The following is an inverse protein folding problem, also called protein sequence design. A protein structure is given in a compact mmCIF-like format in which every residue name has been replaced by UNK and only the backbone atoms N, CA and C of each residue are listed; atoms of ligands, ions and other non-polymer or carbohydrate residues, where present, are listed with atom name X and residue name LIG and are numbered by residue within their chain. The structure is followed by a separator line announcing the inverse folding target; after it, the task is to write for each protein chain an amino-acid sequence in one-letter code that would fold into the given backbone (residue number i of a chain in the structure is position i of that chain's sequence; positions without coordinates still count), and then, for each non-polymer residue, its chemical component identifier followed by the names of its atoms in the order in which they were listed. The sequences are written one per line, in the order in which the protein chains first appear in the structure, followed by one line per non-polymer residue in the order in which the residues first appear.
data_IF_734287210785
#
_entry.id   IF_734287210785
#
_cell.length_a   1.000
_cell.length_b   1.000
_cell.length_c   1.000
_cell.angle_alpha   90.00
_cell.angle_beta   90.00
_cell.angle_gamma   90.00
#
_symmetry.space_group_name_H-M   'P 1'
#
loop_
_entity.id
_entity.type
_entity.pdbx_description
1 polymer ?
2 non-polymer ?
3 non-polymer ?
4 non-polymer ?
5 water ?
#
# COMPACT_ATOMS: atom_id res chain seq x y z
N UNK A 1 13.50 6.00 -11.73
CA UNK A 1 14.35 4.87 -11.30
C UNK A 1 13.59 3.95 -10.34
N UNK A 2 14.35 3.21 -9.54
CA UNK A 2 13.77 2.22 -8.59
C UNK A 2 12.81 2.86 -7.59
N UNK A 3 13.23 3.97 -6.96
CA UNK A 3 12.33 4.63 -5.97
C UNK A 3 11.02 5.10 -6.61
N UNK A 4 11.09 5.71 -7.79
CA UNK A 4 9.87 6.09 -8.52
C UNK A 4 8.98 4.88 -8.84
N UNK A 5 9.61 3.78 -9.27
CA UNK A 5 8.83 2.59 -9.59
C UNK A 5 8.01 2.09 -8.39
N UNK A 6 8.57 2.15 -7.18
CA UNK A 6 7.81 1.80 -5.97
C UNK A 6 6.53 2.66 -5.87
N UNK A 7 6.68 3.98 -6.13
CA UNK A 7 5.53 4.90 -6.14
C UNK A 7 4.52 4.55 -7.26
N UNK A 8 5.01 4.22 -8.46
CA UNK A 8 4.13 3.84 -9.57
C UNK A 8 3.26 2.60 -9.16
N UNK A 9 3.96 1.56 -8.69
CA UNK A 9 3.27 0.31 -8.30
C UNK A 9 2.23 0.58 -7.16
N UNK A 10 2.64 1.32 -6.13
CA UNK A 10 1.78 1.65 -5.01
C UNK A 10 0.53 2.46 -5.42
N UNK A 11 0.62 3.21 -6.53
CA UNK A 11 -0.53 3.99 -7.00
C UNK A 11 -1.65 3.15 -7.62
N UNK A 12 -1.42 1.86 -7.90
CA UNK A 12 -2.49 0.96 -8.43
C UNK A 12 -2.16 -0.47 -8.00
N UNK A 13 -2.00 -0.66 -6.70
CA UNK A 13 -1.26 -1.81 -6.21
C UNK A 13 -2.01 -3.17 -6.36
N UNK A 14 -3.34 -3.23 -6.08
CA UNK A 14 -4.08 -4.48 -6.24
C UNK A 14 -4.01 -4.98 -7.71
N UNK A 15 -4.14 -4.05 -8.67
CA UNK A 15 -4.12 -4.38 -10.10
C UNK A 15 -2.72 -4.88 -10.52
N UNK A 16 -1.66 -4.12 -10.17
CA UNK A 16 -0.30 -4.59 -10.49
C UNK A 16 0.03 -5.92 -9.82
N UNK A 17 -0.33 -6.07 -8.53
CA UNK A 17 -0.03 -7.29 -7.78
C UNK A 17 -0.65 -8.52 -8.48
N UNK A 18 -1.95 -8.44 -8.80
CA UNK A 18 -2.62 -9.57 -9.47
C UNK A 18 -2.01 -9.81 -10.85
N UNK A 19 -1.76 -8.75 -11.65
CA UNK A 19 -1.26 -8.95 -13.01
C UNK A 19 0.16 -9.55 -13.04
N UNK A 20 1.03 -9.08 -12.13
CA UNK A 20 2.40 -9.64 -12.04
C UNK A 20 2.36 -11.11 -11.57
N UNK A 21 1.56 -11.38 -10.53
CA UNK A 21 1.45 -12.76 -10.03
C UNK A 21 0.89 -13.73 -11.10
N UNK A 22 -0.13 -13.25 -11.88
CA UNK A 22 -0.61 -14.06 -13.03
C UNK A 22 0.48 -14.28 -14.07
N UNK A 23 1.28 -13.23 -14.35
CA UNK A 23 2.37 -13.42 -15.33
C UNK A 23 3.34 -14.51 -14.85
N UNK A 24 3.65 -14.52 -13.55
CA UNK A 24 4.49 -15.55 -12.93
C UNK A 24 3.88 -16.97 -13.09
N UNK A 25 2.64 -17.12 -12.67
CA UNK A 25 1.98 -18.43 -12.77
C UNK A 25 1.85 -18.91 -14.21
N UNK A 26 1.61 -18.01 -15.16
CA UNK A 26 1.46 -18.40 -16.57
C UNK A 26 2.82 -18.69 -17.25
N UNK A 27 3.92 -18.04 -16.82
CA UNK A 27 5.25 -18.32 -17.35
C UNK A 27 5.79 -19.65 -16.81
N UNK A 28 5.43 -19.95 -15.56
CA UNK A 28 5.93 -21.12 -14.81
C UNK A 28 4.75 -21.94 -14.25
N UNK A 29 4.00 -22.67 -15.11
CA UNK A 29 2.77 -23.27 -14.60
C UNK A 29 3.03 -24.32 -13.50
N UNK A 30 4.22 -24.94 -13.53
CA UNK A 30 4.54 -25.90 -12.50
C UNK A 30 4.64 -25.29 -11.13
N UNK A 31 4.85 -23.96 -11.03
CA UNK A 31 4.90 -23.27 -9.75
C UNK A 31 3.55 -23.32 -9.01
N UNK A 32 2.45 -23.65 -9.70
CA UNK A 32 1.15 -23.92 -9.01
C UNK A 32 1.16 -25.07 -8.03
N UNK A 33 2.18 -25.92 -8.08
CA UNK A 33 2.36 -26.92 -7.03
C UNK A 33 2.35 -26.31 -5.62
N UNK A 34 2.77 -25.03 -5.51
CA UNK A 34 2.77 -24.28 -4.28
C UNK A 34 1.43 -23.58 -3.98
N UNK A 35 0.49 -23.58 -4.93
CA UNK A 35 -0.75 -22.79 -4.90
C UNK A 35 -1.91 -23.65 -5.44
N UNK A 36 -2.17 -24.77 -4.77
CA UNK A 36 -3.10 -25.78 -5.27
C UNK A 36 -4.55 -25.28 -5.43
N UNK A 37 -4.95 -24.29 -4.66
CA UNK A 37 -6.31 -23.76 -4.75
C UNK A 37 -6.53 -22.93 -6.02
N UNK A 38 -5.45 -22.60 -6.74
CA UNK A 38 -5.57 -21.81 -7.96
C UNK A 38 -5.53 -22.64 -9.25
N UNK A 39 -5.49 -23.95 -9.14
CA UNK A 39 -5.52 -24.86 -10.27
C UNK A 39 -6.87 -24.80 -11.00
N UNK A 40 -6.84 -24.93 -12.34
CA UNK A 40 -8.11 -25.12 -13.10
C UNK A 40 -8.93 -23.85 -13.26
N UNK A 41 -8.27 -22.69 -13.26
CA UNK A 41 -8.98 -21.41 -13.26
C UNK A 41 -8.29 -20.45 -14.26
N UNK A 42 -9.10 -19.77 -15.07
CA UNK A 42 -8.60 -18.71 -15.94
C UNK A 42 -8.22 -17.47 -15.11
N UNK A 43 -7.50 -16.54 -15.77
CA UNK A 43 -7.12 -15.26 -15.10
C UNK A 43 -8.38 -14.51 -14.53
N UNK A 44 -9.45 -14.38 -15.34
CA UNK A 44 -10.63 -13.66 -14.87
C UNK A 44 -11.31 -14.39 -13.68
N UNK A 45 -11.31 -15.74 -13.69
CA UNK A 45 -11.85 -16.50 -12.55
C UNK A 45 -11.01 -16.20 -11.27
N UNK A 46 -9.67 -16.24 -11.40
CA UNK A 46 -8.79 -15.97 -10.21
C UNK A 46 -9.04 -14.56 -9.67
N UNK A 47 -9.29 -13.57 -10.54
CA UNK A 47 -9.55 -12.16 -10.12
C UNK A 47 -10.94 -12.00 -9.46
N UNK A 48 -11.75 -13.07 -9.40
CA UNK A 48 -13.00 -13.11 -8.60
C UNK A 48 -12.96 -14.15 -7.46
N UNK A 49 -11.78 -14.61 -7.07
CA UNK A 49 -11.59 -15.50 -5.93
C UNK A 49 -11.01 -14.70 -4.76
N UNK A 50 -11.74 -14.61 -3.65
CA UNK A 50 -11.43 -13.62 -2.58
C UNK A 50 -10.00 -13.73 -2.06
N UNK A 51 -9.55 -14.99 -1.77
CA UNK A 51 -8.20 -15.18 -1.21
C UNK A 51 -7.10 -14.85 -2.23
N UNK A 52 -7.33 -15.08 -3.54
CA UNK A 52 -6.31 -14.72 -4.55
C UNK A 52 -6.04 -13.20 -4.46
N UNK A 53 -7.10 -12.38 -4.48
CA UNK A 53 -6.90 -10.90 -4.45
C UNK A 53 -6.34 -10.41 -3.11
N UNK A 54 -6.92 -10.88 -2.01
CA UNK A 54 -6.54 -10.39 -0.69
C UNK A 54 -5.09 -10.80 -0.35
N UNK A 55 -4.75 -12.09 -0.55
CA UNK A 55 -3.41 -12.53 -0.24
C UNK A 55 -2.37 -11.89 -1.18
N UNK A 56 -2.64 -11.85 -2.50
CA UNK A 56 -1.67 -11.30 -3.42
C UNK A 56 -1.41 -9.79 -3.17
N UNK A 57 -2.44 -9.01 -2.78
CA UNK A 57 -2.24 -7.60 -2.38
C UNK A 57 -1.34 -7.53 -1.13
N UNK A 58 -1.58 -8.37 -0.12
CA UNK A 58 -0.75 -8.34 1.10
C UNK A 58 0.71 -8.71 0.78
N UNK A 59 0.95 -9.65 -0.12
CA UNK A 59 2.28 -10.01 -0.60
C UNK A 59 2.99 -8.74 -1.13
N UNK A 60 2.32 -8.01 -2.05
CA UNK A 60 2.93 -6.83 -2.68
C UNK A 60 3.01 -5.62 -1.71
N UNK A 61 2.10 -5.49 -0.75
CA UNK A 61 2.25 -4.44 0.28
C UNK A 61 3.63 -4.62 0.98
N UNK A 62 3.93 -5.87 1.40
CA UNK A 62 5.20 -6.17 2.05
C UNK A 62 6.40 -6.06 1.08
N UNK A 63 6.25 -6.56 -0.15
CA UNK A 63 7.37 -6.48 -1.11
C UNK A 63 7.79 -4.99 -1.32
N UNK A 64 6.78 -4.09 -1.42
CA UNK A 64 7.10 -2.67 -1.64
C UNK A 64 7.81 -2.04 -0.42
N UNK A 65 7.42 -2.47 0.80
CA UNK A 65 8.13 -2.03 2.00
C UNK A 65 9.61 -2.52 2.02
N UNK A 66 9.84 -3.80 1.66
CA UNK A 66 11.20 -4.33 1.60
C UNK A 66 12.05 -3.55 0.56
N UNK A 67 11.45 -3.30 -0.62
CA UNK A 67 12.13 -2.48 -1.66
C UNK A 67 12.42 -1.06 -1.14
N UNK A 68 11.45 -0.46 -0.45
CA UNK A 68 11.64 0.94 0.03
C UNK A 68 12.72 1.06 1.13
N UNK A 69 12.83 0.01 1.94
CA UNK A 69 13.86 -0.04 3.03
C UNK A 69 15.26 -0.39 2.51
N UNK A 70 15.39 -0.85 1.27
CA UNK A 70 16.67 -1.26 0.68
C UNK A 70 17.59 -0.04 0.44
N UNK A 71 18.90 -0.30 0.35
CA UNK A 71 19.91 0.69 -0.10
C UNK A 71 20.54 0.17 -1.39
N UNK A 72 20.48 0.96 -2.49
CA UNK A 72 21.02 0.51 -3.80
C UNK A 72 20.53 -0.90 -4.15
N UNK A 73 19.23 -1.15 -3.92
CA UNK A 73 18.59 -2.44 -4.30
C UNK A 73 19.06 -3.65 -3.47
N UNK A 74 19.67 -3.38 -2.30
CA UNK A 74 20.12 -4.43 -1.34
C UNK A 74 19.23 -4.36 -0.12
N UNK A 75 18.43 -5.45 0.14
CA UNK A 75 17.45 -5.39 1.27
C UNK A 75 18.14 -5.48 2.66
N UNK A 76 17.42 -4.99 3.67
CA UNK A 76 17.85 -5.21 5.09
C UNK A 76 17.89 -6.69 5.44
N UNK A 77 18.90 -7.07 6.24
CA UNK A 77 18.95 -8.48 6.74
C UNK A 77 17.71 -8.85 7.54
N UNK A 78 17.14 -7.92 8.29
CA UNK A 78 15.92 -8.20 9.09
C UNK A 78 14.73 -8.54 8.18
N UNK A 79 14.62 -7.90 7.01
CA UNK A 79 13.55 -8.22 6.06
C UNK A 79 13.74 -9.63 5.42
N UNK A 80 14.98 -9.97 5.05
CA UNK A 80 15.28 -11.30 4.53
C UNK A 80 14.93 -12.39 5.59
N UNK A 81 15.33 -12.15 6.86
CA UNK A 81 15.01 -13.12 7.91
C UNK A 81 13.50 -13.30 8.06
N UNK A 82 12.72 -12.23 8.04
CA UNK A 82 11.26 -12.36 8.12
C UNK A 82 10.77 -13.26 7.03
N UNK A 83 11.19 -13.05 5.79
CA UNK A 83 10.76 -13.88 4.63
C UNK A 83 11.15 -15.36 4.74
N UNK A 84 12.32 -15.66 5.31
CA UNK A 84 12.71 -17.05 5.52
C UNK A 84 11.91 -17.72 6.65
N UNK A 85 11.67 -16.98 7.75
CA UNK A 85 11.08 -17.59 9.00
C UNK A 85 9.56 -17.72 8.96
N UNK A 86 8.90 -16.93 8.14
CA UNK A 86 7.47 -17.02 7.95
C UNK A 86 6.99 -18.49 7.74
N UNK A 87 6.08 -18.97 8.59
CA UNK A 87 5.53 -20.33 8.45
C UNK A 87 4.95 -20.69 7.06
N UNK A 88 4.41 -19.67 6.37
CA UNK A 88 3.83 -19.86 5.03
C UNK A 88 4.86 -20.22 3.97
N UNK A 89 6.14 -19.85 4.25
CA UNK A 89 7.26 -20.00 3.31
C UNK A 89 8.13 -21.20 3.59
N UNK A 90 7.65 -22.08 4.47
CA UNK A 90 8.39 -23.24 4.96
C UNK A 90 8.83 -24.16 3.81
N UNK A 91 7.91 -24.36 2.84
CA UNK A 91 8.22 -25.21 1.69
C UNK A 91 9.13 -24.69 0.59
N UNK A 92 9.67 -23.47 0.75
CA UNK A 92 10.28 -22.74 -0.38
C UNK A 92 11.80 -22.82 -0.39
N UNK A 93 12.37 -22.70 -1.58
CA UNK A 93 13.81 -22.58 -1.78
C UNK A 93 14.01 -21.33 -2.63
N UNK A 94 15.26 -20.96 -2.85
CA UNK A 94 15.57 -19.70 -3.53
C UNK A 94 15.23 -19.69 -5.00
N UNK A 95 15.19 -20.85 -5.66
CA UNK A 95 14.70 -20.89 -7.05
C UNK A 95 13.28 -20.38 -7.28
N UNK A 96 12.43 -20.55 -6.28
CA UNK A 96 11.05 -20.03 -6.31
C UNK A 96 11.06 -18.49 -6.46
N UNK A 97 11.97 -17.86 -5.69
CA UNK A 97 12.16 -16.38 -5.73
C UNK A 97 12.79 -15.92 -7.02
N UNK A 98 13.83 -16.63 -7.47
CA UNK A 98 14.49 -16.32 -8.77
C UNK A 98 13.45 -16.23 -9.89
N UNK A 99 12.53 -17.22 -9.95
CA UNK A 99 11.49 -17.28 -11.01
C UNK A 99 10.43 -16.14 -10.91
N UNK A 100 10.05 -15.83 -9.67
CA UNK A 100 9.14 -14.69 -9.47
C UNK A 100 9.70 -13.37 -10.04
N UNK A 101 11.00 -13.13 -9.74
CA UNK A 101 11.61 -11.88 -10.20
C UNK A 101 11.93 -11.86 -11.70
N UNK A 102 12.26 -13.02 -12.30
CA UNK A 102 12.36 -13.10 -13.76
C UNK A 102 11.02 -12.68 -14.43
N UNK A 103 9.92 -13.24 -13.92
CA UNK A 103 8.59 -12.89 -14.46
C UNK A 103 8.22 -11.40 -14.27
N UNK A 104 8.55 -10.85 -13.06
CA UNK A 104 8.28 -9.43 -12.76
C UNK A 104 9.04 -8.50 -13.74
N UNK A 105 10.34 -8.79 -13.95
CA UNK A 105 11.15 -7.97 -14.84
C UNK A 105 10.64 -8.05 -16.32
N UNK A 106 10.25 -9.27 -16.75
CA UNK A 106 9.68 -9.44 -18.09
C UNK A 106 8.38 -8.62 -18.27
N UNK A 107 7.52 -8.65 -17.23
CA UNK A 107 6.27 -7.85 -17.23
C UNK A 107 6.57 -6.36 -17.39
N UNK A 108 7.55 -5.86 -16.61
CA UNK A 108 7.92 -4.46 -16.68
C UNK A 108 8.42 -4.05 -18.10
N UNK A 109 9.28 -4.89 -18.69
CA UNK A 109 9.84 -4.61 -20.03
C UNK A 109 8.74 -4.59 -21.09
N UNK A 110 7.74 -5.46 -20.96
CA UNK A 110 6.62 -5.53 -21.92
C UNK A 110 5.52 -4.44 -21.74
N UNK A 111 5.52 -3.75 -20.59
CA UNK A 111 4.46 -2.80 -20.23
C UNK A 111 4.47 -1.56 -21.10
N UNK A 112 5.63 -1.20 -21.64
CA UNK A 112 5.72 0.00 -22.51
C UNK A 112 5.60 1.28 -21.68
N UNK A 113 6.01 1.12 -20.41
CA UNK A 113 6.05 2.29 -19.55
C UNK A 113 7.49 2.74 -19.42
N UNK A 114 7.86 3.20 -18.20
CA UNK A 114 9.19 3.71 -17.95
C UNK A 114 9.80 3.11 -16.69
N UNK A 115 9.49 1.84 -16.44
CA UNK A 115 10.05 1.12 -15.27
C UNK A 115 11.58 0.97 -15.47
N UNK A 116 12.31 0.99 -14.36
CA UNK A 116 13.77 0.74 -14.36
C UNK A 116 13.98 -0.76 -14.19
N UNK A 117 13.75 -1.50 -15.28
CA UNK A 117 13.73 -2.97 -15.21
C UNK A 117 15.03 -3.58 -14.68
N UNK A 118 16.16 -2.98 -15.05
CA UNK A 118 17.45 -3.47 -14.61
C UNK A 118 17.67 -3.38 -13.08
N UNK A 119 17.12 -2.34 -12.46
CA UNK A 119 17.19 -2.26 -10.99
C UNK A 119 16.35 -3.37 -10.33
N UNK A 120 15.17 -3.67 -10.89
CA UNK A 120 14.35 -4.79 -10.34
C UNK A 120 15.06 -6.16 -10.52
N UNK A 121 15.83 -6.34 -11.61
CA UNK A 121 16.62 -7.56 -11.79
C UNK A 121 17.68 -7.65 -10.69
N UNK A 122 18.38 -6.55 -10.39
CA UNK A 122 19.35 -6.51 -9.26
C UNK A 122 18.70 -6.78 -7.92
N UNK A 123 17.55 -6.13 -7.66
CA UNK A 123 16.85 -6.35 -6.40
C UNK A 123 16.51 -7.81 -6.23
N UNK A 124 15.98 -8.48 -7.28
CA UNK A 124 15.66 -9.92 -7.15
C UNK A 124 16.90 -10.77 -6.85
N UNK A 125 18.01 -10.49 -7.55
CA UNK A 125 19.27 -11.24 -7.29
C UNK A 125 19.80 -11.00 -5.88
N UNK A 126 19.75 -9.75 -5.41
CA UNK A 126 20.24 -9.40 -4.08
C UNK A 126 19.32 -9.94 -2.95
N UNK A 127 18.02 -9.99 -3.22
CA UNK A 127 17.12 -10.63 -2.27
C UNK A 127 17.42 -12.11 -2.19
N UNK A 128 17.62 -12.81 -3.32
CA UNK A 128 18.00 -14.27 -3.31
C UNK A 128 19.27 -14.48 -2.45
N UNK A 129 20.30 -13.65 -2.66
CA UNK A 129 21.53 -13.86 -1.88
C UNK A 129 21.30 -13.60 -0.39
N UNK A 130 20.50 -12.60 -0.04
CA UNK A 130 20.14 -12.33 1.38
C UNK A 130 19.31 -13.49 2.02
N UNK A 131 18.38 -14.06 1.25
CA UNK A 131 17.63 -15.24 1.71
C UNK A 131 18.56 -16.42 2.01
N UNK A 132 19.51 -16.70 1.10
CA UNK A 132 20.52 -17.75 1.35
C UNK A 132 21.29 -17.50 2.64
N UNK A 133 21.75 -16.26 2.85
CA UNK A 133 22.49 -15.86 4.06
C UNK A 133 21.66 -16.06 5.34
N UNK A 134 20.34 -15.82 5.22
CA UNK A 134 19.39 -15.96 6.34
C UNK A 134 18.90 -17.41 6.56
N UNK A 135 19.39 -18.36 5.74
CA UNK A 135 19.18 -19.79 5.94
C UNK A 135 18.24 -20.48 4.97
N UNK A 136 17.69 -19.84 3.96
CA UNK A 136 16.89 -20.56 2.96
C UNK A 136 17.74 -21.45 2.07
N UNK A 137 17.22 -22.66 1.81
CA UNK A 137 17.91 -23.66 0.99
C UNK A 137 17.77 -23.46 -0.50
N UNK B 1 6.22 3.91 17.13
CA UNK B 1 5.94 5.37 16.96
C UNK B 1 5.36 5.64 15.57
N UNK B 2 5.53 6.88 15.10
CA UNK B 2 4.91 7.33 13.82
C UNK B 2 5.40 6.51 12.62
N UNK B 3 6.74 6.30 12.51
CA UNK B 3 7.29 5.52 11.40
C UNK B 3 6.78 4.08 11.40
N UNK B 4 6.74 3.41 12.58
CA UNK B 4 6.17 2.06 12.63
C UNK B 4 4.68 2.08 12.23
N UNK B 5 3.92 3.11 12.67
CA UNK B 5 2.50 3.16 12.31
C UNK B 5 2.30 3.20 10.77
N UNK B 6 3.17 3.93 10.04
CA UNK B 6 3.10 3.92 8.59
C UNK B 6 3.26 2.48 8.05
N UNK B 7 4.22 1.73 8.62
CA UNK B 7 4.42 0.29 8.23
C UNK B 7 3.21 -0.60 8.60
N UNK B 8 2.62 -0.40 9.79
CA UNK B 8 1.41 -1.16 10.16
C UNK B 8 0.28 -0.92 9.15
N UNK B 9 0.03 0.38 8.88
CA UNK B 9 -1.06 0.73 7.94
C UNK B 9 -0.77 0.18 6.53
N UNK B 10 0.48 0.40 6.05
CA UNK B 10 0.92 -0.10 4.71
C UNK B 10 0.76 -1.62 4.56
N UNK B 11 0.99 -2.38 5.63
CA UNK B 11 0.95 -3.84 5.54
C UNK B 11 -0.42 -4.38 5.17
N UNK B 12 -1.49 -3.67 5.59
CA UNK B 12 -2.87 -4.05 5.24
C UNK B 12 -3.67 -2.79 4.80
N UNK B 13 -3.14 -2.09 3.81
CA UNK B 13 -3.63 -0.72 3.55
C UNK B 13 -5.10 -0.70 3.11
N UNK B 14 -5.54 -1.66 2.29
CA UNK B 14 -6.94 -1.58 1.77
C UNK B 14 -7.94 -1.75 2.94
N UNK B 15 -7.63 -2.61 3.93
CA UNK B 15 -8.54 -2.80 5.07
C UNK B 15 -8.57 -1.57 5.99
N UNK B 16 -7.38 -1.07 6.36
CA UNK B 16 -7.35 0.16 7.19
C UNK B 16 -8.00 1.34 6.48
N UNK B 17 -7.72 1.51 5.17
CA UNK B 17 -8.27 2.68 4.45
C UNK B 17 -9.81 2.69 4.50
N UNK B 18 -10.41 1.53 4.19
CA UNK B 18 -11.88 1.41 4.23
C UNK B 18 -12.41 1.67 5.63
N UNK B 19 -11.80 1.04 6.65
CA UNK B 19 -12.36 1.17 7.97
C UNK B 19 -12.20 2.60 8.55
N UNK B 20 -11.12 3.31 8.23
CA UNK B 20 -10.94 4.69 8.72
C UNK B 20 -11.90 5.63 7.95
N UNK B 21 -12.04 5.46 6.62
CA UNK B 21 -12.96 6.32 5.87
C UNK B 21 -14.41 6.12 6.36
N UNK B 22 -14.81 4.88 6.60
CA UNK B 22 -16.17 4.64 7.17
C UNK B 22 -16.33 5.27 8.55
N UNK B 23 -15.29 5.19 9.41
CA UNK B 23 -15.39 5.83 10.73
C UNK B 23 -15.61 7.35 10.57
N UNK B 24 -14.88 7.98 9.62
CA UNK B 24 -15.10 9.41 9.30
C UNK B 24 -16.53 9.72 8.84
N UNK B 25 -17.04 8.96 7.88
CA UNK B 25 -18.38 9.23 7.37
C UNK B 25 -19.46 8.99 8.44
N UNK B 26 -19.25 7.98 9.29
CA UNK B 26 -20.23 7.71 10.37
C UNK B 26 -20.17 8.73 11.51
N UNK B 27 -18.99 9.29 11.79
CA UNK B 27 -18.89 10.33 12.81
C UNK B 27 -19.49 11.67 12.34
N UNK B 28 -19.29 11.95 11.08
CA UNK B 28 -19.69 13.26 10.46
C UNK B 28 -20.56 12.99 9.23
N UNK B 29 -21.82 12.56 9.46
CA UNK B 29 -22.64 12.18 8.31
C UNK B 29 -22.84 13.35 7.29
N UNK B 30 -22.83 14.62 7.74
CA UNK B 30 -22.93 15.76 6.79
C UNK B 30 -21.80 15.83 5.77
N UNK B 31 -20.65 15.23 6.07
CA UNK B 31 -19.52 15.21 5.14
C UNK B 31 -19.78 14.33 3.95
N UNK B 32 -20.80 13.46 4.00
CA UNK B 32 -21.13 12.63 2.85
C UNK B 32 -21.65 13.49 1.65
N UNK B 33 -22.01 14.74 1.89
CA UNK B 33 -22.29 15.78 0.88
C UNK B 33 -21.21 15.91 -0.21
N UNK B 34 -19.95 15.65 0.14
CA UNK B 34 -18.80 15.62 -0.78
C UNK B 34 -18.74 14.34 -1.60
N UNK B 35 -19.55 13.34 -1.24
CA UNK B 35 -19.47 12.01 -1.82
C UNK B 35 -20.90 11.49 -2.14
N UNK B 36 -21.54 12.18 -3.09
CA UNK B 36 -22.92 11.89 -3.49
C UNK B 36 -23.20 10.42 -3.89
N UNK B 37 -22.21 9.77 -4.48
CA UNK B 37 -22.25 8.36 -4.92
C UNK B 37 -22.34 7.30 -3.79
N UNK B 38 -22.09 7.70 -2.54
CA UNK B 38 -22.13 6.80 -1.36
C UNK B 38 -23.40 6.98 -0.49
N UNK B 39 -24.30 7.86 -0.92
CA UNK B 39 -25.55 8.10 -0.20
C UNK B 39 -26.43 6.82 -0.20
N UNK B 40 -27.07 6.55 0.94
CA UNK B 40 -28.08 5.48 0.99
C UNK B 40 -27.54 4.07 1.04
N UNK B 41 -26.31 3.90 1.56
CA UNK B 41 -25.60 2.63 1.62
C UNK B 41 -24.97 2.41 3.00
N UNK B 42 -25.14 1.19 3.55
CA UNK B 42 -24.48 0.82 4.82
C UNK B 42 -22.97 0.50 4.59
N UNK B 43 -22.27 0.27 5.70
CA UNK B 43 -20.83 -0.04 5.64
C UNK B 43 -20.57 -1.24 4.69
N UNK B 44 -21.32 -2.34 4.90
CA UNK B 44 -21.07 -3.56 4.13
C UNK B 44 -21.54 -3.40 2.67
N UNK B 45 -22.57 -2.61 2.42
CA UNK B 45 -22.93 -2.26 1.04
C UNK B 45 -21.80 -1.52 0.30
N UNK B 46 -21.18 -0.56 0.95
CA UNK B 46 -20.05 0.18 0.32
C UNK B 46 -18.87 -0.78 0.07
N UNK B 47 -18.50 -1.60 1.07
CA UNK B 47 -17.31 -2.51 0.97
C UNK B 47 -17.53 -3.62 -0.04
N UNK B 48 -18.78 -3.93 -0.37
CA UNK B 48 -19.08 -5.02 -1.30
C UNK B 48 -18.66 -4.72 -2.70
N UNK B 49 -18.38 -3.44 -2.95
CA UNK B 49 -17.89 -2.98 -4.23
C UNK B 49 -16.36 -2.87 -4.17
N UNK B 50 -15.77 -3.82 -4.93
CA UNK B 50 -14.29 -3.80 -5.06
C UNK B 50 -13.75 -2.40 -5.42
N UNK B 51 -14.54 -1.59 -6.16
CA UNK B 51 -14.17 -0.18 -6.44
C UNK B 51 -14.05 0.83 -5.31
N UNK B 52 -14.97 0.77 -4.35
CA UNK B 52 -14.87 1.56 -3.09
C UNK B 52 -13.52 1.28 -2.43
N UNK B 53 -13.14 0.02 -2.39
CA UNK B 53 -11.84 -0.36 -1.86
C UNK B 53 -10.68 0.17 -2.70
N UNK B 54 -10.77 0.07 -4.03
CA UNK B 54 -9.70 0.51 -4.93
C UNK B 54 -9.45 1.97 -4.70
N UNK B 55 -10.52 2.69 -4.76
CA UNK B 55 -10.46 4.11 -4.67
C UNK B 55 -9.95 4.66 -3.28
N UNK B 56 -10.51 4.12 -2.22
CA UNK B 56 -10.13 4.48 -0.89
C UNK B 56 -8.62 4.12 -0.59
N UNK B 57 -8.16 2.97 -1.10
CA UNK B 57 -6.79 2.62 -0.90
C UNK B 57 -5.83 3.62 -1.62
N UNK B 58 -6.21 4.10 -2.82
CA UNK B 58 -5.39 5.12 -3.51
C UNK B 58 -5.30 6.42 -2.72
N UNK B 59 -6.38 6.85 -2.07
CA UNK B 59 -6.37 7.98 -1.15
C UNK B 59 -5.32 7.79 -0.03
N UNK B 60 -5.40 6.63 0.62
CA UNK B 60 -4.52 6.36 1.76
C UNK B 60 -3.07 6.11 1.35
N UNK B 61 -2.84 5.65 0.10
CA UNK B 61 -1.46 5.61 -0.38
C UNK B 61 -0.85 7.02 -0.40
N UNK B 62 -1.58 7.98 -0.98
CA UNK B 62 -1.06 9.38 -0.98
C UNK B 62 -0.87 9.88 0.46
N UNK B 63 -1.84 9.58 1.36
CA UNK B 63 -1.69 10.02 2.75
C UNK B 63 -0.36 9.47 3.34
N UNK B 64 -0.09 8.19 3.11
CA UNK B 64 1.12 7.57 3.65
C UNK B 64 2.42 8.15 3.01
N UNK B 65 2.38 8.53 1.74
CA UNK B 65 3.55 9.23 1.11
C UNK B 65 3.82 10.54 1.83
N UNK B 66 2.76 11.32 2.07
CA UNK B 66 2.90 12.62 2.75
C UNK B 66 3.42 12.42 4.18
N UNK B 67 2.87 11.41 4.89
CA UNK B 67 3.33 11.10 6.24
C UNK B 67 4.80 10.69 6.23
N UNK B 68 5.22 9.84 5.29
CA UNK B 68 6.61 9.36 5.30
C UNK B 68 7.63 10.46 4.94
N UNK B 69 7.21 11.42 4.11
CA UNK B 69 8.07 12.56 3.74
C UNK B 69 8.10 13.69 4.79
N UNK B 70 7.23 13.63 5.80
CA UNK B 70 7.21 14.67 6.85
C UNK B 70 8.48 14.60 7.71
N UNK B 71 8.81 15.69 8.35
CA UNK B 71 9.88 15.77 9.37
C UNK B 71 9.22 16.08 10.71
N UNK B 72 9.43 15.24 11.74
CA UNK B 72 8.79 15.47 13.07
C UNK B 72 7.29 15.80 12.94
N UNK B 73 6.59 15.03 12.09
CA UNK B 73 5.14 15.16 11.92
C UNK B 73 4.72 16.52 11.32
N UNK B 74 5.66 17.19 10.60
CA UNK B 74 5.37 18.43 9.87
C UNK B 74 5.49 18.13 8.37
N UNK B 75 4.35 18.14 7.63
CA UNK B 75 4.41 17.79 6.20
C UNK B 75 5.19 18.84 5.38
N UNK B 76 5.74 18.42 4.25
CA UNK B 76 6.38 19.32 3.30
C UNK B 76 5.35 20.30 2.73
N UNK B 77 5.78 21.57 2.56
CA UNK B 77 4.93 22.55 1.88
C UNK B 77 4.51 22.12 0.48
N UNK B 78 5.41 21.44 -0.25
CA UNK B 78 5.08 21.01 -1.60
C UNK B 78 3.98 19.93 -1.60
N UNK B 79 3.97 19.06 -0.57
CA UNK B 79 2.87 18.06 -0.46
C UNK B 79 1.56 18.70 -0.09
N UNK B 80 1.56 19.68 0.81
CA UNK B 80 0.33 20.44 1.11
C UNK B 80 -0.18 21.11 -0.21
N UNK B 81 0.73 21.72 -0.99
CA UNK B 81 0.32 22.36 -2.24
C UNK B 81 -0.32 21.36 -3.22
N UNK B 82 0.25 20.16 -3.35
CA UNK B 82 -0.38 19.14 -4.22
C UNK B 82 -1.84 18.91 -3.80
N UNK B 83 -2.07 18.76 -2.47
CA UNK B 83 -3.43 18.47 -1.98
C UNK B 83 -4.41 19.66 -2.22
N UNK B 84 -3.91 20.91 -2.16
CA UNK B 84 -4.73 22.10 -2.45
C UNK B 84 -5.08 22.18 -3.97
N UNK B 85 -4.10 21.86 -4.83
CA UNK B 85 -4.22 22.08 -6.30
C UNK B 85 -4.96 20.95 -7.04
N UNK B 86 -5.08 19.77 -6.43
CA UNK B 86 -5.83 18.66 -7.05
C UNK B 86 -7.24 19.14 -7.45
N UNK B 87 -7.61 18.95 -8.73
CA UNK B 87 -8.94 19.36 -9.21
C UNK B 87 -10.08 18.74 -8.36
N UNK B 88 -9.88 17.51 -7.89
CA UNK B 88 -10.89 16.79 -7.10
C UNK B 88 -11.15 17.43 -5.72
N UNK B 89 -10.19 18.23 -5.27
CA UNK B 89 -10.27 18.96 -3.99
C UNK B 89 -10.73 20.41 -4.10
N UNK B 90 -11.19 20.82 -5.29
CA UNK B 90 -11.65 22.18 -5.48
C UNK B 90 -12.89 22.38 -4.64
N UNK B 91 -12.96 23.49 -3.91
CA UNK B 91 -14.09 23.71 -3.00
C UNK B 91 -14.12 22.86 -1.72
N UNK B 92 -13.02 22.22 -1.35
CA UNK B 92 -12.77 21.90 0.08
C UNK B 92 -12.21 23.09 0.85
N UNK B 93 -12.37 23.04 2.18
CA UNK B 93 -11.69 23.97 3.07
C UNK B 93 -10.98 23.16 4.18
N UNK B 94 -10.17 23.85 4.97
CA UNK B 94 -9.36 23.13 5.96
C UNK B 94 -10.20 22.34 6.99
N UNK B 95 -11.42 22.78 7.31
CA UNK B 95 -12.28 22.07 8.24
C UNK B 95 -12.63 20.64 7.83
N UNK B 96 -12.71 20.41 6.51
CA UNK B 96 -12.94 19.05 6.02
C UNK B 96 -11.78 18.09 6.49
N UNK B 97 -10.53 18.61 6.37
CA UNK B 97 -9.33 17.87 6.76
C UNK B 97 -9.23 17.75 8.27
N UNK B 98 -9.59 18.78 9.02
CA UNK B 98 -9.60 18.71 10.48
C UNK B 98 -10.47 17.54 10.98
N UNK B 99 -11.66 17.44 10.41
CA UNK B 99 -12.62 16.39 10.80
C UNK B 99 -12.10 14.99 10.46
N UNK B 100 -11.51 14.86 9.26
CA UNK B 100 -10.94 13.58 8.88
C UNK B 100 -9.92 13.08 9.94
N UNK B 101 -9.00 13.97 10.34
CA UNK B 101 -7.97 13.56 11.30
C UNK B 101 -8.51 13.37 12.72
N UNK B 102 -9.54 14.11 13.13
CA UNK B 102 -10.19 13.78 14.41
C UNK B 102 -10.74 12.34 14.37
N UNK B 103 -11.43 11.95 13.29
CA UNK B 103 -11.97 10.58 13.17
C UNK B 103 -10.86 9.52 13.15
N UNK B 104 -9.76 9.80 12.41
CA UNK B 104 -8.64 8.86 12.30
C UNK B 104 -7.99 8.59 13.68
N UNK B 105 -7.78 9.67 14.46
CA UNK B 105 -7.17 9.52 15.81
C UNK B 105 -8.13 8.72 16.74
N UNK B 106 -9.44 9.01 16.67
CA UNK B 106 -10.43 8.27 17.47
C UNK B 106 -10.42 6.77 17.11
N UNK B 107 -10.34 6.45 15.83
CA UNK B 107 -10.25 5.04 15.37
C UNK B 107 -9.00 4.37 15.97
N UNK B 108 -7.83 5.07 15.90
CA UNK B 108 -6.60 4.48 16.42
C UNK B 108 -6.69 4.20 17.93
N UNK B 109 -7.25 5.15 18.71
CA UNK B 109 -7.37 4.96 20.15
C UNK B 109 -8.31 3.80 20.50
N UNK B 110 -9.35 3.57 19.71
CA UNK B 110 -10.33 2.47 19.97
C UNK B 110 -9.83 1.10 19.49
N UNK B 111 -8.79 1.05 18.68
CA UNK B 111 -8.32 -0.21 18.08
C UNK B 111 -7.55 -1.07 19.07
N UNK B 112 -7.54 -2.37 18.84
CA UNK B 112 -6.62 -3.27 19.60
C UNK B 112 -5.11 -3.13 19.29
N UNK B 113 -4.82 -2.64 18.07
CA UNK B 113 -3.46 -2.42 17.56
C UNK B 113 -2.80 -1.18 18.24
N UNK B 114 -1.52 -1.29 18.68
CA UNK B 114 -0.75 -0.17 19.24
C UNK B 114 -0.55 0.82 18.03
N UNK B 115 -0.90 2.10 18.25
CA UNK B 115 -0.64 3.26 17.42
C UNK B 115 -0.16 4.44 18.29
N UNK B 116 0.67 5.30 17.73
CA UNK B 116 1.14 6.54 18.43
C UNK B 116 0.10 7.62 18.10
N UNK B 117 -1.04 7.60 18.81
CA UNK B 117 -2.18 8.49 18.51
C UNK B 117 -1.82 9.96 18.62
N UNK B 118 -0.97 10.29 19.58
CA UNK B 118 -0.53 11.69 19.77
C UNK B 118 0.24 12.23 18.55
N UNK B 119 1.10 11.41 17.94
CA UNK B 119 1.81 11.84 16.72
C UNK B 119 0.83 12.10 15.55
N UNK B 120 -0.19 11.21 15.40
CA UNK B 120 -1.18 11.44 14.31
C UNK B 120 -2.05 12.70 14.55
N UNK B 121 -2.36 13.01 15.83
CA UNK B 121 -3.07 14.23 16.16
C UNK B 121 -2.22 15.48 15.76
N UNK B 122 -0.92 15.45 16.09
CA UNK B 122 0.00 16.53 15.69
C UNK B 122 0.12 16.66 14.16
N UNK B 123 0.27 15.50 13.47
CA UNK B 123 0.36 15.48 12.02
C UNK B 123 -0.88 16.15 11.41
N UNK B 124 -2.08 15.78 11.91
CA UNK B 124 -3.29 16.40 11.36
C UNK B 124 -3.35 17.92 11.57
N UNK B 125 -2.97 18.38 12.77
CA UNK B 125 -2.94 19.84 13.04
C UNK B 125 -1.91 20.55 12.14
N UNK B 126 -0.74 19.97 12.00
CA UNK B 126 0.32 20.55 11.16
C UNK B 126 -0.05 20.49 9.67
N UNK B 127 -0.80 19.47 9.24
CA UNK B 127 -1.30 19.43 7.86
C UNK B 127 -2.28 20.58 7.61
N UNK B 128 -3.23 20.78 8.54
CA UNK B 128 -4.20 21.90 8.40
C UNK B 128 -3.45 23.26 8.25
N UNK B 129 -2.45 23.50 9.10
CA UNK B 129 -1.74 24.78 9.02
C UNK B 129 -0.94 24.88 7.70
N UNK B 130 -0.36 23.78 7.21
CA UNK B 130 0.32 23.77 5.88
C UNK B 130 -0.65 23.98 4.71
N UNK B 131 -1.84 23.40 4.78
CA UNK B 131 -2.88 23.64 3.75
C UNK B 131 -3.23 25.13 3.65
N UNK B 132 -3.46 25.77 4.81
CA UNK B 132 -3.70 27.20 4.83
C UNK B 132 -2.52 27.99 4.22
N UNK B 133 -1.26 27.67 4.57
CA UNK B 133 -0.11 28.37 3.98
C UNK B 133 0.02 28.17 2.48
N UNK B 134 -0.48 27.03 1.96
CA UNK B 134 -0.45 26.72 0.51
C UNK B 134 -1.72 27.20 -0.21
N UNK B 135 -2.58 27.96 0.48
CA UNK B 135 -3.68 28.70 -0.16
C UNK B 135 -5.09 28.11 -0.03
N UNK B 136 -5.32 27.11 0.83
CA UNK B 136 -6.69 26.59 1.07
C UNK B 136 -7.40 27.50 2.08
N UNK B 137 -8.66 27.83 1.80
CA UNK B 137 -9.50 28.57 2.73
C UNK B 137 -10.05 27.77 3.92
#
# INVERSE_FOLDING_TARGET
GFKQDIATLRGDLRTYAQDIFLAFLNKYPDEKRNFKNYVGKSDQELKSMAKFGDHTEKVFNLMMEVADRATDCVPLASDASTLVQMKQHSGLTTGNFEKLFVALVEYMRASGQSFDSQSWDRFGKNLVSALSSAGMK
GFKQDIATLRGDLRTYAQDIFLAFLNKYPDEKRNFKNYVGKSDQELKSMAKFGDHTEKVFNLMMEVADRATDCVPLASDASTLVQMKQHSGLTTGNFEKLFVALVEYMRASGQSFDSQSWDRFGKNLVSALSSAGMK
#
